data_IF_066668802601
#
_entry.id   IF_066668802601
#
_cell.length_a   1.000
_cell.length_b   1.000
_cell.length_c   1.000
_cell.angle_alpha   90.00
_cell.angle_beta   90.00
_cell.angle_gamma   90.00
#
_symmetry.space_group_name_H-M   'P 1'
#
loop_
_entity.id
_entity.type
_entity.pdbx_description
1 polymer ?
#
# COMPACT_ATOMS: atom_id res chain seq x y z
N UNK A 1 -4.38 4.36 14.85
CA UNK A 1 -4.89 3.83 13.06
C UNK A 1 -3.93 3.68 12.17
N UNK A 2 -3.14 2.30 11.47
CA UNK A 2 -2.31 2.39 10.45
C UNK A 2 -3.07 2.87 9.39
N UNK A 3 -3.48 4.15 8.90
CA UNK A 3 -4.11 4.11 7.66
C UNK A 3 -3.07 3.33 6.56
N UNK A 4 -3.57 2.73 5.90
CA UNK A 4 -3.06 2.77 4.20
C UNK A 4 -2.03 3.47 4.11
N UNK A 5 -0.76 2.52 3.26
CA UNK A 5 0.14 3.48 2.87
C UNK A 5 -0.72 4.81 1.76
N UNK A 6 -0.22 5.99 1.90
CA UNK A 6 -0.66 7.27 1.44
C UNK A 6 -0.48 7.29 -0.45
N UNK A 7 -0.10 6.27 -0.92
CA UNK A 7 0.02 5.74 -2.35
C UNK A 7 -1.08 4.62 -2.71
N UNK A 8 -1.66 4.35 -1.54
CA UNK A 8 -2.91 3.66 -2.11
C UNK A 8 -4.00 4.77 -2.39
N UNK A 9 -4.24 5.62 -1.95
CA UNK A 9 -4.91 7.10 -2.19
C UNK A 9 -4.46 7.59 -3.58
N UNK A 10 -3.30 7.58 -3.58
CA UNK A 10 -2.41 8.34 -4.88
C UNK A 10 -2.87 7.75 -5.78
N UNK A 11 -3.11 6.53 -6.11
CA UNK A 11 -3.30 5.50 -6.95
C UNK A 11 -5.06 5.66 -7.25
N UNK A 12 -5.77 6.21 -6.53
CA UNK A 12 -6.95 5.86 -6.71
C UNK A 12 -7.35 7.33 -7.01
N UNK A 13 -7.56 7.95 -6.21
CA UNK A 13 -7.08 9.32 -6.68
C UNK A 13 -6.66 9.95 -8.03
N UNK A 14 -5.63 9.81 -7.84
CA UNK A 14 -5.03 10.24 -9.40
C UNK A 14 -5.59 9.80 -10.12
N UNK A 15 -5.81 8.20 -10.22
CA UNK A 15 -6.41 7.29 -11.32
C UNK A 15 -7.79 8.32 -11.85
N UNK A 16 -8.93 8.46 -10.96
CA UNK A 16 -10.10 9.41 -11.07
C UNK A 16 -9.73 10.54 -11.82
N UNK A 17 -9.00 11.31 -10.92
CA UNK A 17 -8.63 12.30 -12.18
C UNK A 17 -7.72 12.42 -13.10
N UNK A 18 -6.90 11.49 -13.68
CA UNK A 18 -6.33 11.36 -15.18
C UNK A 18 -7.44 10.76 -15.85
N UNK A 19 -8.52 10.03 -15.63
CA UNK A 19 -9.64 9.38 -16.39
C UNK A 19 -10.76 11.21 -16.29
N UNK A 20 -10.51 12.27 -15.78
CA UNK A 20 -11.45 13.33 -16.23
C UNK A 20 -12.38 13.59 -15.06
N UNK A 21 -12.42 13.37 -13.98
CA UNK A 21 -13.21 13.30 -13.14
C UNK A 21 -12.68 13.84 -11.54
N UNK A 22 -13.13 15.28 -11.19
CA UNK A 22 -13.14 15.94 -10.12
C UNK A 22 -11.67 17.28 -10.42
N UNK A 23 -11.07 17.63 -9.53
CA UNK A 23 -10.07 18.25 -9.30
C UNK A 23 -8.71 18.10 -8.74
N UNK A 24 -7.44 18.46 -9.19
CA UNK A 24 -6.40 17.84 -8.67
C UNK A 24 -6.29 18.28 -7.15
N UNK A 25 -6.62 19.48 -7.23
CA UNK A 25 -6.71 20.50 -5.72
C UNK A 25 -7.60 18.65 -4.98
N UNK A 26 -8.48 18.61 -4.82
CA UNK A 26 -8.88 17.03 -4.86
C UNK A 26 -8.33 15.98 -4.63
N UNK A 27 -7.68 15.79 -5.05
CA UNK A 27 -6.38 14.52 -5.38
C UNK A 27 -5.86 14.70 -3.98
N UNK A 28 -5.00 16.18 -4.15
CA UNK A 28 -4.13 16.53 -3.23
C UNK A 28 -4.51 16.32 -2.13
N UNK A 29 -5.75 17.06 -1.35
CA UNK A 29 -6.22 16.74 0.16
C UNK A 29 -6.86 15.87 0.25
N UNK A 30 -7.31 14.52 -0.61
CA UNK A 30 -7.79 13.37 -0.51
C UNK A 30 -6.65 12.74 -0.24
N UNK A 31 -5.43 12.96 -1.08
CA UNK A 31 -4.49 11.62 -0.39
C UNK A 31 -4.04 11.57 0.59
N UNK A 32 -3.76 12.94 1.10
CA UNK A 32 -2.83 13.51 2.24
C UNK A 32 -3.75 13.80 3.37
N UNK A 33 -5.31 13.12 3.32
CA UNK A 33 -6.42 13.35 4.55
C UNK A 33 -5.40 12.12 5.71
N UNK A 34 -5.02 12.79 6.91
CA UNK A 34 -5.17 12.06 7.82
C UNK A 34 -3.79 11.00 7.60
N UNK A 35 -2.64 11.63 6.97
CA UNK A 35 -1.80 10.86 6.52
C UNK A 35 -0.78 11.76 6.83
N UNK A 36 -1.07 13.13 6.27
CA UNK A 36 0.25 14.09 6.41
C UNK A 36 -0.55 15.39 6.91
N UNK A 37 0.60 16.65 7.48
CA UNK A 37 -0.06 18.06 8.22
C UNK A 37 0.48 18.62 6.85
N UNK A 38 2.05 18.21 5.99
CA UNK A 38 2.45 19.52 5.61
C UNK A 38 3.06 18.27 4.21
N UNK A 39 3.40 18.70 2.97
CA UNK A 39 3.69 18.60 1.78
C UNK A 39 4.63 18.82 1.30
N UNK A 40 5.64 18.51 -0.05
CA UNK A 40 6.46 19.16 -0.59
C UNK A 40 6.83 18.37 -1.34
N UNK A 41 7.91 18.96 -2.50
CA UNK A 41 8.42 18.11 -3.84
C UNK A 41 7.34 18.16 -4.65
N UNK A 42 7.36 17.68 -5.94
CA UNK A 42 6.80 17.53 -7.40
C UNK A 42 5.25 17.25 -7.57
N UNK A 43 4.35 16.57 -6.41
CA UNK A 43 3.75 15.65 -6.63
C UNK A 43 2.68 16.00 -7.44
N UNK A 44 2.04 17.37 -7.63
CA UNK A 44 0.69 17.94 -8.54
C UNK A 44 1.69 18.23 -9.98
N UNK A 45 3.21 18.89 -9.70
CA UNK A 45 3.39 18.99 -11.31
C UNK A 45 3.83 17.17 -11.88
N UNK A 46 4.11 16.40 -11.32
CA UNK A 46 4.28 15.11 -11.66
C UNK A 46 3.09 14.23 -12.45
N UNK A 47 1.66 14.90 -11.43
CA UNK A 47 0.63 13.95 -12.26
C UNK A 47 -0.09 14.82 -13.30
N UNK A 48 0.46 16.12 -13.54
CA UNK A 48 0.06 17.27 -15.03
C UNK A 48 0.51 16.62 -15.56
N UNK A 49 2.09 16.13 -15.49
CA UNK A 49 3.20 15.82 -16.94
C UNK A 49 2.24 14.36 -17.32
N UNK A 50 2.03 13.62 -16.32
CA UNK A 50 1.47 12.52 -17.09
C UNK A 50 0.55 12.44 -17.40
N UNK A 51 -1.06 13.51 -16.95
CA UNK A 51 -1.90 13.60 -18.07
C UNK A 51 -1.74 14.24 -18.95
N UNK A 52 -0.80 15.26 -19.47
CA UNK A 52 -0.11 15.88 -20.59
C UNK A 52 0.29 14.86 -21.68
N UNK A 53 0.74 13.70 -21.20
CA UNK A 53 1.12 12.65 -21.89
C UNK A 53 0.21 11.34 -21.83
N UNK A 54 -0.76 11.48 -21.78
CA UNK A 54 -1.87 10.77 -21.77
C UNK A 54 -2.16 9.61 -20.86
N UNK A 55 -1.38 9.89 -19.94
CA UNK A 55 -1.47 8.61 -18.71
C UNK A 55 -3.20 9.19 -18.41
N UNK A 56 -3.73 7.54 -17.69
CA UNK A 56 -5.28 7.18 -17.54
C UNK A 56 -5.16 6.57 -15.91
N UNK A 57 -3.96 6.11 -15.58
CA UNK A 57 -4.28 5.28 -14.39
C UNK A 57 -2.90 5.98 -13.53
N UNK A 58 -2.94 5.26 -12.50
CA UNK A 58 -2.15 5.58 -11.17
C UNK A 58 -1.74 4.00 -10.58
N UNK A 59 -0.77 3.46 -10.78
CA UNK A 59 -0.77 2.11 -10.01
C UNK A 59 0.29 1.87 -8.97
N UNK A 60 0.29 1.18 -7.75
CA UNK A 60 0.56 0.93 -6.29
C UNK A 60 1.93 0.35 -6.88
N UNK A 61 2.95 0.11 -6.17
CA UNK A 61 4.09 -0.90 -5.80
C UNK A 61 4.46 -0.55 -3.93
N UNK A 62 4.44 -1.34 -3.43
CA UNK A 62 5.09 -1.75 -2.12
C UNK A 62 6.51 -2.68 -2.05
N UNK A 63 7.01 -2.20 -2.35
CA UNK A 63 8.65 -2.85 -2.46
C UNK A 63 9.43 -2.79 -0.83
N UNK A 64 10.26 -3.89 -1.14
CA UNK A 64 11.19 -3.97 0.44
C UNK A 64 11.91 -4.65 0.51
N UNK A 65 13.06 -4.60 1.01
CA UNK A 65 14.44 -5.44 0.68
C UNK A 65 14.13 -6.63 0.67
N UNK A 66 14.63 -7.38 -0.92
CA UNK A 66 14.22 -8.56 -1.32
C UNK A 66 13.10 -8.93 -1.82
N UNK A 67 12.31 -7.66 -2.21
CA UNK A 67 11.03 -7.98 -2.27
C UNK A 67 10.46 -6.66 -3.22
N UNK A 68 10.39 -6.49 -4.77
CA UNK A 68 9.84 -5.43 -5.55
C UNK A 68 8.31 -5.89 -5.99
N UNK A 69 8.13 -5.97 -5.03
CA UNK A 69 6.23 -5.90 -5.34
C UNK A 69 5.47 -4.86 -5.99
N UNK A 70 5.04 -5.37 -7.17
CA UNK A 70 4.31 -4.58 -8.46
C UNK A 70 5.24 -3.36 -9.03
N UNK A 71 6.83 -2.91 -8.50
CA UNK A 71 7.52 -2.42 -9.08
C UNK A 71 7.71 -2.63 -10.26
N UNK A 72 7.72 -1.32 -11.17
CA UNK A 72 8.02 -1.37 -12.94
C UNK A 72 9.43 -1.43 -13.29
N UNK A 73 9.77 -1.42 -14.03
CA UNK A 73 11.50 -2.17 -14.20
C UNK A 73 12.09 -0.31 -13.96
N UNK A 74 13.11 -0.32 -13.22
CA UNK A 74 13.07 1.23 -12.66
C UNK A 74 15.26 1.20 -12.84
N UNK A 75 15.68 2.14 -12.97
CA UNK A 75 17.25 2.07 -12.49
C UNK A 75 17.22 2.33 -11.12
N UNK A 76 18.48 1.20 -10.43
CA UNK A 76 18.46 0.88 -9.07
C UNK A 76 18.28 2.47 -8.05
N UNK A 77 18.66 3.48 -8.33
CA UNK A 77 18.66 4.62 -7.49
C UNK A 77 16.80 4.61 -7.39
N UNK A 78 16.15 4.35 -8.28
CA UNK A 78 14.46 4.67 -8.15
C UNK A 78 14.24 3.39 -7.28
N UNK A 79 14.49 2.43 -7.44
CA UNK A 79 14.49 1.05 -6.67
C UNK A 79 14.57 1.06 -5.25
N UNK A 80 15.60 1.54 -5.11
CA UNK A 80 16.54 2.11 -3.23
C UNK A 80 15.64 2.90 -3.34
N UNK A 81 15.51 4.20 -3.85
CA UNK A 81 14.21 5.21 -3.01
C UNK A 81 12.80 4.59 -2.43
N UNK A 82 12.07 3.79 -3.66
CA UNK A 82 11.16 2.97 -3.15
C UNK A 82 10.89 1.73 -1.99
N UNK A 83 11.87 1.48 -2.00
CA UNK A 83 12.27 0.42 -1.19
C UNK A 83 12.55 1.14 -0.09
N UNK A 84 13.15 1.88 0.09
CA UNK A 84 13.43 2.60 1.77
C UNK A 84 12.39 3.27 2.03
N UNK A 85 11.38 4.06 1.22
CA UNK A 85 10.09 4.66 1.67
C UNK A 85 8.86 3.46 1.53
N UNK A 86 9.47 2.28 1.38
CA UNK A 86 8.14 1.13 1.55
C UNK A 86 7.01 1.46 0.74
N UNK A 87 7.07 2.06 -0.23
CA UNK A 87 5.70 2.57 -1.19
C UNK A 87 6.35 3.63 -2.31
N UNK A 88 5.44 3.53 -3.29
CA UNK A 88 5.56 4.35 -4.70
C UNK A 88 4.36 4.47 -5.28
N UNK A 89 4.20 5.48 -5.85
CA UNK A 89 3.13 5.51 -6.98
C UNK A 89 3.71 5.81 -8.41
N UNK A 90 3.10 4.77 -9.86
CA UNK A 90 3.59 4.88 -10.73
C UNK A 90 2.70 5.12 -12.14
N UNK A 91 3.13 5.64 -13.39
CA UNK A 91 2.71 5.56 -14.31
C UNK A 91 2.63 4.48 -15.32
N UNK A 92 2.03 3.72 -15.21
CA UNK A 92 1.99 2.00 -15.72
C UNK A 92 2.19 2.90 -18.18
N UNK A 93 1.75 3.43 -17.76
CA UNK A 93 1.79 3.77 -19.50
C UNK A 93 2.84 4.96 -20.06
N UNK A 94 3.25 5.62 -19.57
CA UNK A 94 4.03 6.84 -19.98
C UNK A 94 5.43 6.49 -18.84
N UNK A 95 5.40 5.94 -18.22
CA UNK A 95 6.51 5.65 -17.25
C UNK A 95 6.66 6.95 -15.80
N UNK A 96 6.89 6.36 -15.02
CA UNK A 96 7.75 7.73 -13.60
C UNK A 96 6.95 7.35 -12.69
N UNK A 97 7.73 7.73 -11.81
CA UNK A 97 7.14 7.18 -10.14
C UNK A 97 7.62 8.68 -9.27
N UNK A 98 6.34 8.01 -8.56
CA UNK A 98 6.04 9.16 -7.25
C UNK A 98 6.44 7.94 -5.83
N UNK A 99 7.49 8.37 -5.25
CA UNK A 99 7.90 7.85 -4.07
C UNK A 99 7.68 9.03 -2.94
N UNK A 100 6.65 8.60 -1.93
CA UNK A 100 6.88 9.16 -0.58
C UNK A 100 7.81 9.32 0.36
N UNK A 101 8.50 10.32 1.30
CA UNK A 101 9.00 9.98 2.22
C UNK A 101 8.50 10.42 3.59
N UNK A 102 7.77 9.46 4.08
CA UNK A 102 6.62 10.61 5.47
C UNK A 102 7.72 10.75 7.10
N UNK A 103 8.07 11.83 7.22
CA UNK A 103 8.71 12.23 8.38
C UNK A 103 8.06 13.07 9.62
N UNK A 104 8.08 12.57 10.60
CA UNK A 104 7.67 13.48 11.86
C UNK A 104 8.68 14.97 12.36
N UNK A 105 7.61 15.54 12.74
CA UNK A 105 8.14 16.51 13.40
C UNK A 105 7.67 17.67 14.00
N UNK A 106 8.22 18.41 15.07
CA UNK A 106 7.43 19.02 15.58
C UNK A 106 7.95 18.38 17.59
N UNK A 107 7.56 19.09 18.52
CA UNK A 107 7.99 18.93 19.48
C UNK A 107 6.60 18.08 20.16
N UNK A 108 7.33 17.26 21.36
CA UNK A 108 6.23 16.16 22.05
C UNK A 108 5.02 17.08 22.15
N UNK A 109 3.61 16.47 21.85
CA UNK A 109 2.31 16.32 22.20
C UNK A 109 2.32 17.78 21.05
N UNK A 110 3.03 18.59 20.39
CA UNK A 110 2.53 19.24 18.85
C UNK A 110 3.22 18.68 17.59
N UNK A 111 3.09 17.40 17.28
CA UNK A 111 3.80 16.66 16.01
C UNK A 111 2.87 16.49 14.86
N UNK A 112 3.75 17.08 13.49
CA UNK A 112 3.03 17.23 12.63
C UNK A 112 3.95 16.14 11.37
N UNK A 113 3.31 15.93 10.49
CA UNK A 113 4.05 14.72 9.31
C UNK A 113 3.97 15.56 8.20
N UNK A 114 5.66 15.84 7.65
CA UNK A 114 5.87 16.13 6.40
C UNK A 114 5.62 15.01 5.21
N UNK A 115 5.00 14.95 4.55
CA UNK A 115 5.15 14.06 2.99
C UNK A 115 5.99 14.84 1.89
N UNK A 116 7.28 13.86 1.62
CA UNK A 116 7.86 14.91 0.73
C UNK A 116 7.93 13.93 -0.36
N UNK A 117 7.77 14.47 -1.32
CA UNK A 117 7.33 13.38 -2.95
C UNK A 117 8.57 13.83 -2.96
N UNK A 118 9.40 12.43 -4.16
CA UNK A 118 10.02 12.57 -5.25
C UNK A 118 9.84 12.01 -6.17
N UNK A 119 10.06 12.81 -7.62
CA UNK A 119 9.59 12.11 -8.69
C UNK A 119 10.98 11.08 -9.51
N UNK A 120 10.62 10.47 -9.93
CA UNK A 120 11.62 9.27 -10.75
C UNK A 120 10.90 9.25 -12.11
N UNK A 121 12.06 8.35 -13.05
CA UNK A 121 11.87 8.19 -14.08
C UNK A 121 11.59 6.86 -14.10
N UNK A 122 10.69 5.95 -14.90
CA UNK A 122 10.63 4.55 -14.52
C UNK A 122 10.00 3.65 -16.08
N UNK A 123 10.62 2.50 -16.82
CA UNK A 123 9.73 1.99 -17.81
C UNK A 123 8.45 1.71 -17.60
N UNK A 124 8.02 2.01 -19.01
CA UNK A 124 6.59 1.91 -19.06
C UNK A 124 6.50 0.10 -18.81
N UNK A 125 5.15 -0.26 -18.05
CA UNK A 125 4.91 -1.75 -17.98
C UNK A 125 4.05 -1.91 -19.01
N UNK A 126 4.47 -3.24 -19.48
CA UNK A 126 3.78 -3.92 -20.78
C UNK A 126 2.48 -4.19 -20.41
N UNK A 127 1.28 -4.01 -21.15
CA UNK A 127 -0.54 -4.02 -20.68
C UNK A 127 -0.56 -5.26 -20.12
N UNK A 128 -0.17 -6.24 -20.93
CA UNK A 128 -0.29 -8.19 -20.24
C UNK A 128 -0.03 -8.11 -18.99
N UNK A 129 1.26 -7.26 -18.41
CA UNK A 129 1.75 -7.42 -16.74
C UNK A 129 0.95 -6.55 -16.23
N UNK A 130 0.55 -5.42 -16.36
CA UNK A 130 -0.24 -4.67 -15.74
C UNK A 130 -1.77 -5.39 -15.65
N UNK A 131 -2.47 -6.34 -16.86
CA UNK A 131 -3.67 -6.74 -16.54
C UNK A 131 -3.61 -8.31 -16.42
N UNK A 132 -2.44 -8.61 -15.33
CA UNK A 132 -2.30 -9.89 -14.90
C UNK A 132 -3.12 -10.23 -13.87
N UNK A 133 -3.45 -9.19 -12.89
CA UNK A 133 -4.10 -9.46 -11.52
C UNK A 133 -5.21 -10.23 -11.60
N UNK A 134 -5.40 -10.96 -10.55
CA UNK A 134 -6.87 -11.87 -10.66
C UNK A 134 -7.72 -11.87 -9.22
N UNK A 135 -9.03 -10.88 -9.17
CA UNK A 135 -9.25 -10.53 -7.67
C UNK A 135 -9.45 -12.27 -6.81
N UNK A 136 -9.52 -13.29 -7.77
CA UNK A 136 -10.19 -14.48 -7.10
C UNK A 136 -9.13 -15.05 -6.41
N UNK A 137 -7.90 -15.42 -7.32
CA UNK A 137 -6.34 -15.72 -7.30
C UNK A 137 -5.85 -14.87 -5.61
N UNK A 138 -5.88 -13.67 -5.82
CA UNK A 138 -5.80 -12.98 -4.68
C UNK A 138 -6.31 -13.02 -4.09
N UNK A 139 -7.74 -13.32 -3.16
CA UNK A 139 -8.52 -13.35 -2.40
C UNK A 139 -8.18 -14.81 -1.84
N UNK A 140 -8.14 -15.98 -2.79
CA UNK A 140 -7.92 -17.20 -1.79
C UNK A 140 -5.84 -17.30 -1.80
N UNK A 141 -5.56 -16.78 -1.95
CA UNK A 141 -3.93 -16.79 -1.51
C UNK A 141 -3.85 -16.11 -0.45
N UNK A 142 -4.56 -14.90 0.12
CA UNK A 142 -5.01 -14.43 1.18
C UNK A 142 -5.24 -14.97 2.03
N UNK A 143 -6.57 -15.88 2.10
CA UNK A 143 -7.10 -16.67 2.62
C UNK A 143 -6.26 -17.68 3.33
N UNK A 144 -5.73 -18.14 2.53
CA UNK A 144 -4.39 -19.77 2.63
C UNK A 144 -3.55 -19.21 3.09
N UNK A 145 -2.63 -17.74 3.07
CA UNK A 145 -1.58 -17.18 3.88
C UNK A 145 -2.20 -16.96 5.43
N UNK A 146 -3.52 -16.35 5.68
CA UNK A 146 -3.86 -16.47 7.27
C UNK A 146 -4.49 -17.25 7.67
N UNK A 147 -4.80 -18.37 6.86
CA UNK A 147 -5.58 -19.82 7.71
C UNK A 147 -3.92 -20.28 8.12
N UNK A 148 -3.01 -20.54 7.25
CA UNK A 148 -1.44 -21.24 7.40
C UNK A 148 -0.76 -20.19 8.77
N UNK A 149 -0.85 -19.05 8.54
CA UNK A 149 -0.29 -17.90 9.80
C UNK A 149 -1.05 -18.08 11.27
N UNK A 150 -2.43 -17.89 10.90
CA UNK A 150 -2.97 -18.68 12.05
C UNK A 150 -2.37 -20.12 12.94
N UNK A 151 -2.37 -20.86 12.20
CA UNK A 151 -2.36 -22.46 12.09
C UNK A 151 -0.58 -22.87 13.13
N UNK A 152 0.22 -21.69 12.63
CA UNK A 152 1.62 -21.80 12.65
C UNK A 152 2.29 -21.08 14.00
N UNK A 153 1.37 -19.67 14.50
CA UNK A 153 1.65 -18.66 15.52
C UNK A 153 0.48 -19.73 16.47
N UNK A 154 -0.38 -20.47 16.48
CA UNK A 154 -0.67 -21.49 17.83
C UNK A 154 -0.14 -22.74 18.13
N UNK A 155 0.75 -23.19 17.19
CA UNK A 155 1.72 -24.33 17.40
C UNK A 155 2.83 -23.74 17.65
N UNK A 156 3.26 -22.66 17.62
CA UNK A 156 4.84 -22.16 18.06
C UNK A 156 3.97 -21.65 19.50
N UNK A 157 2.97 -21.31 19.68
CA UNK A 157 3.16 -20.69 20.72
C UNK A 157 3.54 -19.28 21.70
N UNK A 158 3.35 -19.56 23.01
CA UNK A 158 4.05 -18.51 23.82
C UNK A 158 3.34 -17.48 24.42
N UNK A 159 3.33 -16.28 24.97
CA UNK A 159 2.67 -15.53 25.67
C UNK A 159 1.63 -15.27 25.06
N UNK A 160 0.23 -15.57 25.31
CA UNK A 160 -1.15 -15.11 24.54
C UNK A 160 -0.59 -13.39 24.16
N UNK A 161 -0.78 -12.72 22.77
CA UNK A 161 -1.53 -11.38 22.57
C UNK A 161 -2.13 -11.05 23.29
N UNK A 162 -1.92 -10.26 24.10
CA UNK A 162 -3.32 -10.08 24.93
C UNK A 162 -4.23 -9.46 24.30
N UNK A 163 -5.43 -10.27 24.08
CA UNK A 163 -6.68 -10.06 22.51
C UNK A 163 -7.15 -8.68 23.27
N UNK A 164 -6.80 -7.73 23.92
CA UNK A 164 -7.19 -5.72 24.27
C UNK A 164 -6.04 -5.48 22.71
N UNK A 165 -4.58 -5.87 22.73
CA UNK A 165 -3.88 -5.05 22.32
C UNK A 165 -3.84 -4.98 20.48
N UNK A 166 -4.27 -5.95 19.95
CA UNK A 166 -4.88 -6.39 18.53
C UNK A 166 -6.34 -6.12 18.67
N UNK A 167 -7.06 -4.89 19.04
CA UNK A 167 -8.70 -5.01 18.91
C UNK A 167 -8.53 -4.55 16.81
N UNK A 168 -8.95 -5.47 16.34
CA UNK A 168 -9.25 -4.92 14.94
C UNK A 168 -10.03 -3.97 14.87
N UNK A 169 -9.75 -3.29 13.96
CA UNK A 169 -10.66 -1.38 13.22
C UNK A 169 -11.92 -2.30 13.19
N UNK A 170 -13.10 -1.94 13.28
CA UNK A 170 -14.49 -1.78 13.08
C UNK A 170 -14.25 -1.78 11.53
N UNK A 171 -14.93 -3.21 10.70
CA UNK A 171 -14.72 -2.84 9.25
C UNK A 171 -15.62 -1.57 9.13
N UNK A 172 -14.60 -0.84 8.64
CA UNK A 172 -15.41 0.41 7.89
C UNK A 172 -14.86 0.53 6.51
N UNK A 173 -15.41 1.30 5.83
CA UNK A 173 -14.86 1.59 4.36
C UNK A 173 -13.91 2.54 4.73
N UNK A 174 -13.01 2.09 3.80
CA UNK A 174 -11.69 2.78 3.74
C UNK A 174 -12.14 3.81 3.86
N UNK A 175 -11.59 4.66 4.76
CA UNK A 175 -12.09 6.14 4.67
C UNK A 175 -11.07 7.25 3.62
N UNK A 176 -11.39 7.77 3.02
CA UNK A 176 -10.90 8.96 2.33
C UNK A 176 -9.88 8.11 0.79
N UNK A 177 -11.12 6.86 0.48
CA UNK A 177 -11.08 6.48 -0.95
C UNK A 177 -12.30 7.01 -1.87
N UNK A 178 -12.02 7.53 -3.15
CA UNK A 178 -12.89 8.10 -3.74
C UNK A 178 -14.21 6.98 -3.76
N UNK A 179 -15.33 7.85 -4.13
CA UNK A 179 -16.43 6.87 -4.52
C UNK A 179 -16.72 6.44 -5.61
N UNK A 180 -17.69 5.53 -5.92
CA UNK A 180 -17.80 4.83 -6.78
C UNK A 180 -17.15 3.56 -7.21
N UNK A 181 -16.06 3.33 -6.21
CA UNK A 181 -15.25 1.93 -6.81
C UNK A 181 -15.94 0.45 -6.47
N UNK A 182 -15.20 -0.48 -7.61
CA UNK A 182 -16.04 -1.50 -7.29
C UNK A 182 -15.69 -2.46 -6.08
N UNK A 183 -17.25 -2.84 -5.73
CA UNK A 183 -16.99 -3.62 -4.49
C UNK A 183 -16.30 -4.63 -4.25
N UNK A 184 -16.45 -5.56 -5.37
CA UNK A 184 -15.55 -6.86 -4.63
C UNK A 184 -13.99 -6.27 -4.46
N UNK A 185 -13.09 -5.81 -5.52
CA UNK A 185 -11.94 -5.61 -5.17
C UNK A 185 -11.46 -4.42 -4.11
N UNK A 186 -12.76 -3.38 -4.07
CA UNK A 186 -12.41 -2.61 -2.50
C UNK A 186 -12.34 -3.53 -0.89
N UNK A 187 -13.69 -4.55 -1.08
CA UNK A 187 -13.51 -5.29 -0.14
C UNK A 187 -12.34 -6.30 0.42
N UNK A 188 -11.78 -6.57 -0.54
CA UNK A 188 -10.63 -7.46 -1.04
C UNK A 188 -8.93 -6.69 0.04
N UNK A 189 -9.01 -5.28 -0.87
CA UNK A 189 -8.40 -4.17 -0.32
C UNK A 189 -8.46 -3.74 1.17
N UNK A 190 -9.92 -3.68 1.56
CA UNK A 190 -10.39 -3.51 2.92
C UNK A 190 -9.25 -4.81 3.86
N UNK A 191 -10.04 -5.99 3.41
CA UNK A 191 -9.11 -6.68 4.20
C UNK A 191 -7.85 -7.29 4.57
N UNK A 192 -7.31 -6.95 3.15
CA UNK A 192 -5.85 -6.87 3.04
C UNK A 192 -5.24 -5.73 3.66
N UNK A 193 -5.18 -4.40 4.16
CA UNK A 193 -5.41 -3.35 4.65
C UNK A 193 -5.37 -3.98 6.15
N UNK A 194 -6.59 -4.89 6.81
CA UNK A 194 -6.66 -5.20 8.27
C UNK A 194 -5.32 -6.08 8.46
N UNK A 195 -5.25 -7.27 7.27
CA UNK A 195 -3.96 -8.54 7.77
C UNK A 195 -2.93 -7.56 7.63
N UNK A 196 -2.44 -6.77 7.03
CA UNK A 196 -1.05 -6.02 6.86
C UNK A 196 -1.28 -5.43 8.51
N UNK A 197 -2.01 -4.51 8.50
CA UNK A 197 -1.90 -3.84 10.18
C UNK A 197 -1.74 -4.41 11.44
N UNK A 198 -2.28 -5.96 11.41
CA UNK A 198 -1.97 -6.87 12.41
C UNK A 198 -0.58 -7.65 12.15
N UNK A 199 -0.06 -7.32 10.77
CA UNK A 199 1.28 -8.44 10.90
C UNK A 199 1.90 -7.22 11.06
N UNK A 200 2.23 -6.01 10.93
CA UNK A 200 2.87 -5.39 11.42
C UNK A 200 2.74 -4.96 12.99
N UNK A 201 1.89 -4.68 13.78
CA UNK A 201 1.78 -4.64 14.76
C UNK A 201 2.22 -6.13 15.69
N UNK A 202 2.22 -7.35 15.18
CA UNK A 202 2.63 -8.59 16.04
C UNK A 202 4.50 -8.38 15.62
N UNK A 203 4.40 -7.64 14.63
CA UNK A 203 5.93 -7.82 14.73
C UNK A 203 6.53 -6.76 15.18
N UNK A 204 5.95 -5.44 15.41
CA UNK A 204 6.63 -4.74 16.20
C UNK A 204 6.64 -4.82 17.77
N UNK A 205 5.77 -6.39 17.99
CA UNK A 205 5.62 -6.65 19.07
C UNK A 205 6.92 -7.79 19.65
N UNK A 206 7.12 -8.40 18.35
CA UNK A 206 8.37 -9.42 18.61
C UNK A 206 9.43 -8.49 18.59
N UNK A 207 9.48 -7.55 17.97
CA UNK A 207 11.06 -5.88 18.22
C UNK A 207 11.28 -6.10 19.43
N UNK A 208 10.03 -5.61 20.31
CA UNK A 208 10.28 -5.36 22.08
C UNK A 208 10.34 -6.55 22.79
N UNK A 209 10.76 -7.63 22.30
CA UNK A 209 11.12 -8.71 23.35
C UNK A 209 10.31 -9.60 23.67
N UNK A 210 8.19 -9.64 23.41
CA UNK A 210 7.77 -10.50 24.14
C UNK A 210 7.70 -11.95 23.68
N UNK A 211 8.73 -13.00 24.05
CA UNK A 211 8.59 -14.11 23.58
C UNK A 211 9.58 -14.40 25.09
N UNK A 212 9.74 -15.97 25.03
CA UNK A 212 10.57 -16.46 26.46
C UNK A 212 11.76 -16.65 26.14
N UNK A 213 12.03 -17.33 24.78
CA UNK A 213 13.10 -17.76 24.04
C UNK A 213 13.15 -17.25 22.56
N UNK A 214 14.46 -17.31 22.48
CA UNK A 214 14.88 -16.55 20.72
C UNK A 214 13.95 -16.89 19.74
N UNK A 215 14.57 -18.66 20.03
CA UNK A 215 13.73 -19.24 18.87
C UNK A 215 12.36 -18.97 18.49
N UNK A 216 11.39 -19.28 19.23
CA UNK A 216 10.16 -19.06 19.17
C UNK A 216 9.87 -17.65 18.55
N UNK A 217 10.29 -16.64 18.83
CA UNK A 217 10.59 -15.15 18.41
C UNK A 217 10.62 -15.00 17.18
N UNK A 218 11.96 -15.98 16.59
CA UNK A 218 12.33 -15.81 15.20
C UNK A 218 11.19 -16.69 14.40
N UNK A 219 10.70 -17.79 14.96
CA UNK A 219 9.46 -18.36 13.90
C UNK A 219 8.39 -17.57 13.82
N UNK A 220 8.05 -16.98 15.26
CA UNK A 220 6.66 -16.30 14.90
C UNK A 220 6.91 -14.79 13.70
N UNK A 221 8.33 -13.94 13.93
CA UNK A 221 8.18 -12.98 13.19
C UNK A 221 8.78 -13.56 11.96
N UNK A 222 9.02 -14.56 11.36
CA UNK A 222 9.47 -15.31 9.98
C UNK A 222 7.46 -15.81 9.35
N UNK A 223 6.72 -15.93 10.61
CA UNK A 223 5.64 -16.16 10.08
C UNK A 223 4.89 -15.11 9.25
N UNK A 224 4.77 -14.15 11.00
CA UNK A 224 4.15 -12.42 10.68
C UNK A 224 5.06 -11.72 9.30
N UNK A 225 6.37 -12.37 8.99
CA UNK A 225 6.83 -11.50 7.67
C UNK A 225 6.05 -11.91 6.11
N UNK A 226 5.91 -13.46 6.46
CA UNK A 226 5.42 -14.06 5.22
C UNK A 226 4.11 -13.57 5.06
N UNK A 227 3.15 -13.12 5.95
CA UNK A 227 1.68 -12.94 6.07
C UNK A 227 1.74 -11.42 5.81
N UNK A 228 3.11 -10.66 5.98
CA UNK A 228 2.85 -9.33 5.58
C UNK A 228 2.88 -9.16 4.28
N UNK A 229 4.15 -10.18 3.62
CA UNK A 229 4.26 -10.02 1.72
C UNK A 229 2.94 -10.24 1.72
N UNK A 230 2.16 -11.77 1.58
CA UNK A 230 1.14 -11.62 0.88
C UNK A 230 -0.46 -10.40 1.30
N UNK A 231 0.03 -10.06 2.76
CA UNK A 231 -1.06 -9.14 2.48
C UNK A 231 -0.79 -7.92 1.76
N UNK A 232 0.66 -7.28 1.89
CA UNK A 232 0.83 -6.40 0.89
C UNK A 232 0.65 -6.76 -1.07
N UNK A 233 1.34 -8.07 -1.57
CA UNK A 233 1.04 -8.32 -2.51
C UNK A 233 -0.71 -8.24 -3.23
N UNK A 234 -1.36 -8.43 -1.84
CA UNK A 234 -2.97 -8.24 -2.11
C UNK A 234 -3.66 -7.03 -2.36
N UNK A 235 -2.70 -6.15 -1.45
CA UNK A 235 -2.84 -4.71 -1.51
C UNK A 235 -2.68 -4.14 -2.91
N UNK A 236 -1.09 -4.33 -3.69
CA UNK A 236 -0.74 -3.98 -4.65
C UNK A 236 -2.06 -4.11 -5.81
N UNK A 237 -2.85 -5.65 -5.60
CA UNK A 237 -3.32 -6.37 -6.55
C UNK A 237 -4.69 -5.64 -6.46
N UNK A 238 -5.33 -5.75 -5.42
CA UNK A 238 -6.58 -5.49 -5.60
C UNK A 238 -6.62 -3.51 -5.76
N UNK A 239 -5.62 -2.85 -5.17
CA UNK A 239 -5.41 -1.02 -5.74
C UNK A 239 -5.20 -1.34 -7.51
N UNK A 240 -4.59 -1.89 -7.81
CA UNK A 240 -4.36 -1.73 -9.09
C UNK A 240 -5.29 -2.14 -9.84
N UNK A 241 -6.33 -3.22 -9.57
CA UNK A 241 -7.37 -3.67 -10.64
C UNK A 241 -8.87 -3.00 -10.05
N UNK A 242 -8.19 -2.12 -9.05
CA UNK A 242 -9.32 -0.74 -8.72
C UNK A 242 -9.13 0.63 -9.70
N UNK A 243 -7.89 0.30 -9.72
CA UNK A 243 -7.23 1.61 -10.50
C UNK A 243 -7.68 1.10 -12.09
N UNK A 244 -7.36 0.41 -12.37
CA UNK A 244 -8.18 -0.25 -14.16
C UNK A 244 -9.30 -0.08 -14.13
N UNK A 245 -10.48 0.15 -13.42
CA UNK A 245 -11.72 -0.59 -13.58
C UNK A 245 -12.17 1.34 -13.58
N UNK A 246 -11.32 2.30 -12.59
CA UNK A 246 -11.40 3.63 -12.56
C UNK A 246 -11.22 4.07 -13.90
N UNK A 247 -10.23 3.80 -14.75
CA UNK A 247 -9.65 4.24 -15.82
C UNK A 247 -10.64 3.06 -17.26
N UNK A 248 -11.12 2.58 -16.88
CA UNK A 248 -11.95 1.63 -17.88
C UNK A 248 -10.94 1.25 -18.98
N UNK A 249 -10.02 0.48 -18.65
CA UNK A 249 -9.34 -0.32 -19.40
C UNK A 249 -9.98 -1.63 -18.60
N UNK A 250 -10.43 -1.84 -17.60
CA UNK A 250 -11.46 -3.52 -17.50
C UNK A 250 -12.92 -2.93 -16.97
N UNK A 251 -14.23 -4.03 -17.35
CA UNK A 251 -15.60 -3.81 -16.97
C UNK A 251 -15.36 -3.48 -15.60
N UNK A 252 -15.99 -3.19 -14.82
CA UNK A 252 -16.48 -3.26 -13.25
C UNK A 252 -17.15 -4.23 -12.97
#
# INVERSE_FOLDING_TARGET
>A
MLALPIVVRCALWGTRWLGGRGDLDDVVGNVHAGAATDIAGPFEATLRDWAERGETAVFLALPRPGLLTGMPRAPLAVTAAATDAGQAAYAPTVGGALVPALTRFGPEGDTGVLATWAAYETEPVPRHIAEAPDVGDLSRRLTEAVQEATTRLATVGGIPWRGGEATPPPRASVPGLPPGLAPRPLHLLDRAGDVRALALAGLGVEESGAALDASTSAERTAVLRRLLTEAEATLVGATNVLAMTVAGWRPA
#
